data_IF_703203545908
#
_entry.id   IF_703203545908
#
_cell.length_a   1.000
_cell.length_b   1.000
_cell.length_c   1.000
_cell.angle_alpha   90.00
_cell.angle_beta   90.00
_cell.angle_gamma   90.00
#
_symmetry.space_group_name_H-M   'P 1'
#
loop_
_entity.id
_entity.type
_entity.pdbx_description
1 polymer ?
#
# COMPACT_ATOMS: atom_id res chain seq x y z
N UNK A 1 -10.93 16.46 -12.02
CA UNK A 1 -9.12 17.55 -12.14
C UNK A 1 -7.85 17.33 -10.99
N UNK A 2 -7.33 17.23 -11.13
CA UNK A 2 -6.21 16.90 -10.05
C UNK A 2 -6.21 17.88 -9.18
N UNK A 3 -6.28 17.41 -7.53
CA UNK A 3 -6.06 18.18 -6.15
C UNK A 3 -4.85 18.05 -5.59
N UNK A 4 -5.00 19.24 -5.01
CA UNK A 4 -3.51 19.35 -3.40
C UNK A 4 -4.00 17.72 -2.69
N UNK A 5 -3.16 17.35 -2.13
CA UNK A 5 -3.52 15.89 -1.05
C UNK A 5 -3.76 16.79 0.35
N UNK A 6 -3.97 18.02 0.35
CA UNK A 6 -4.59 18.66 1.62
C UNK A 6 -5.91 19.57 1.33
N UNK A 7 -6.23 19.64 -0.27
CA UNK A 7 -7.41 19.97 -0.25
C UNK A 7 -8.51 19.33 -0.30
N UNK A 8 -9.16 19.24 1.10
CA UNK A 8 -10.51 18.13 1.29
C UNK A 8 -11.54 18.50 0.42
N UNK A 9 -11.88 19.72 0.28
CA UNK A 9 -12.80 20.34 -0.42
C UNK A 9 -13.39 20.19 -1.75
N UNK A 10 -11.61 19.98 -2.28
CA UNK A 10 -11.83 20.03 -3.43
C UNK A 10 -11.71 18.75 -3.87
N UNK A 11 -11.63 17.76 -3.16
CA UNK A 11 -11.34 15.95 -3.41
C UNK A 11 -13.27 16.16 -3.17
N UNK A 12 -13.76 16.13 -1.88
CA UNK A 12 -15.38 16.04 -1.77
C UNK A 12 -16.14 16.62 -3.03
N UNK A 13 -15.58 17.69 -3.71
CA UNK A 13 -16.02 18.43 -5.02
C UNK A 13 -15.86 17.50 -5.97
N UNK A 14 -14.78 16.71 -6.26
CA UNK A 14 -14.49 15.72 -6.93
C UNK A 14 -15.31 14.39 -6.62
N UNK A 15 -15.39 14.21 -5.63
CA UNK A 15 -16.04 12.97 -5.40
C UNK A 15 -17.46 12.86 -6.07
N UNK A 16 -18.31 14.45 -4.81
CA UNK A 16 -19.55 15.11 -5.66
C UNK A 16 -20.20 14.87 -6.63
N UNK A 17 -18.77 15.57 -7.44
CA UNK A 17 -19.50 14.90 -8.85
C UNK A 17 -18.86 13.58 -9.80
N UNK A 18 -18.52 13.26 -9.33
CA UNK A 18 -17.69 11.51 -9.86
C UNK A 18 -18.83 10.86 -9.95
N UNK A 19 -18.99 10.22 -11.22
CA UNK A 19 -20.30 8.93 -10.94
C UNK A 19 -19.41 7.42 -11.01
N UNK A 20 -18.11 8.07 -10.50
CA UNK A 20 -16.95 6.79 -10.52
C UNK A 20 -16.60 7.17 -8.95
N UNK A 21 -15.86 5.92 -8.01
CA UNK A 21 -15.96 6.03 -6.39
C UNK A 21 -14.08 6.71 -6.95
N UNK A 22 -14.00 7.79 -5.52
CA UNK A 22 -12.62 8.34 -5.53
C UNK A 22 -11.93 7.79 -4.39
N UNK A 23 -10.84 7.50 -5.23
CA UNK A 23 -9.60 6.71 -4.10
C UNK A 23 -8.62 8.01 -3.74
N UNK A 24 -8.32 8.24 -2.23
CA UNK A 24 -7.25 8.87 -2.11
C UNK A 24 -5.94 8.43 -1.55
N UNK A 25 -4.87 8.70 -1.79
CA UNK A 25 -3.66 8.25 -2.01
C UNK A 25 -2.56 9.55 -0.75
N UNK A 26 -2.15 10.90 -1.08
CA UNK A 26 -1.36 10.87 -0.72
C UNK A 26 -1.62 12.02 0.85
N UNK A 27 -3.43 12.01 0.65
CA UNK A 27 -4.30 12.17 1.79
C UNK A 27 -3.94 11.80 3.07
N UNK A 28 -4.03 10.52 3.13
CA UNK A 28 -4.27 9.48 3.85
C UNK A 28 -2.33 9.12 4.49
N UNK A 29 -2.13 9.36 5.35
CA UNK A 29 -0.47 8.70 6.43
C UNK A 29 -1.18 8.29 7.83
N UNK A 30 -1.73 8.42 8.39
CA UNK A 30 -1.95 7.64 9.88
C UNK A 30 -3.30 7.65 10.24
N UNK A 31 -3.91 6.79 11.28
CA UNK A 31 -5.21 6.64 11.20
C UNK A 31 -6.10 8.32 11.51
N UNK A 32 -5.60 9.52 12.03
CA UNK A 32 -5.88 10.79 12.18
C UNK A 32 -6.55 11.33 10.99
N UNK A 33 -6.10 10.78 9.84
CA UNK A 33 -6.49 11.52 8.23
C UNK A 33 -7.18 10.79 7.70
N UNK A 34 -7.99 9.53 8.30
CA UNK A 34 -8.96 9.23 7.72
C UNK A 34 -10.20 9.14 8.63
N UNK A 35 -10.31 10.27 10.04
CA UNK A 35 -11.32 10.66 10.44
C UNK A 35 -11.77 11.94 9.01
N UNK A 36 -10.23 12.80 8.81
CA UNK A 36 -10.63 14.02 8.39
C UNK A 36 -11.20 13.97 6.89
N UNK A 37 -10.89 12.55 6.13
CA UNK A 37 -11.29 11.89 4.84
C UNK A 37 -12.73 12.03 4.92
N UNK A 38 -13.02 11.08 5.76
CA UNK A 38 -14.39 10.67 5.78
C UNK A 38 -15.41 11.81 6.54
N UNK A 39 -15.19 12.49 7.13
CA UNK A 39 -15.51 13.86 7.89
C UNK A 39 -16.27 14.72 7.02
N UNK A 40 -14.90 15.00 5.75
CA UNK A 40 -15.35 15.69 4.38
C UNK A 40 -15.78 14.83 3.90
N UNK A 41 -16.26 13.93 3.74
CA UNK A 41 -16.99 12.97 2.34
C UNK A 41 -16.26 13.07 1.51
N UNK A 42 -14.56 13.26 1.13
CA UNK A 42 -13.91 13.27 0.85
C UNK A 42 -13.59 11.90 -0.36
N UNK A 43 -13.75 11.47 -0.17
CA UNK A 43 -12.92 10.07 -0.64
C UNK A 43 -14.29 8.66 -0.80
N UNK A 44 -14.47 7.51 -1.21
CA UNK A 44 -14.56 6.13 -1.22
C UNK A 44 -13.86 5.10 -0.81
N UNK A 45 -12.58 5.56 -1.07
CA UNK A 45 -11.90 4.46 -0.83
C UNK A 45 -9.95 4.87 -0.13
N UNK A 46 -9.46 4.07 0.45
CA UNK A 46 -8.34 4.51 0.87
C UNK A 46 -7.08 4.29 0.47
N UNK A 47 -5.97 4.33 -0.32
CA UNK A 47 -4.76 3.83 -0.73
C UNK A 47 -3.99 3.73 0.12
N UNK A 48 -3.89 2.62 1.07
CA UNK A 48 -2.78 2.23 1.81
C UNK A 48 -1.70 1.93 1.19
N UNK A 49 -0.84 2.06 1.58
CA UNK A 49 0.70 2.19 1.35
C UNK A 49 1.57 1.73 2.73
N UNK A 50 2.24 0.48 3.02
CA UNK A 50 2.87 -0.18 4.07
C UNK A 50 4.08 0.95 3.82
N UNK A 51 4.69 1.93 3.11
CA UNK A 51 5.90 2.86 3.29
C UNK A 51 5.25 3.99 4.04
N UNK A 52 4.03 4.38 3.75
CA UNK A 52 4.12 5.94 4.14
C UNK A 52 3.14 5.55 5.46
N UNK A 53 2.54 4.66 5.82
CA UNK A 53 1.78 4.70 7.01
C UNK A 53 2.91 4.17 8.32
N UNK A 54 4.24 3.69 7.91
CA UNK A 54 5.36 3.81 9.25
C UNK A 54 4.99 2.60 9.21
N UNK A 55 5.03 1.31 8.19
CA UNK A 55 5.05 -0.06 7.98
C UNK A 55 3.60 -0.85 8.56
N UNK A 56 4.06 -1.81 8.90
CA UNK A 56 2.54 -2.79 8.38
C UNK A 56 1.34 -2.83 9.91
N UNK A 57 2.21 -2.50 11.05
CA UNK A 57 1.28 -2.22 12.16
C UNK A 57 0.35 -0.75 12.34
N UNK A 58 0.94 0.61 11.18
CA UNK A 58 0.36 1.49 10.80
C UNK A 58 -0.42 0.95 9.53
N UNK A 59 -0.14 0.47 8.59
CA UNK A 59 -1.36 -0.07 7.69
C UNK A 59 -2.66 -0.58 7.87
N UNK A 60 -2.44 -1.59 9.37
CA UNK A 60 -2.95 -2.19 10.16
C UNK A 60 -3.99 -1.15 10.42
N UNK A 61 -3.56 -0.22 11.46
CA UNK A 61 -4.32 1.13 12.27
C UNK A 61 -4.72 1.67 11.17
N UNK A 62 -4.19 2.45 9.97
CA UNK A 62 -5.06 2.75 8.92
C UNK A 62 -6.47 2.00 8.16
N UNK A 63 -6.25 0.74 8.01
CA UNK A 63 -7.15 -0.07 7.88
C UNK A 63 -8.04 -0.60 8.43
N UNK A 64 -8.18 -0.73 9.71
CA UNK A 64 -9.51 -0.31 11.13
C UNK A 64 -9.89 1.00 10.74
N UNK A 65 -9.09 2.06 10.91
CA UNK A 65 -9.67 3.29 11.24
C UNK A 65 -10.74 3.48 9.91
N UNK A 66 -10.27 2.78 8.44
CA UNK A 66 -10.66 3.04 7.31
C UNK A 66 -12.60 2.27 7.38
N UNK A 67 -12.45 1.21 8.33
CA UNK A 67 -13.53 0.14 8.22
C UNK A 67 -14.50 0.84 9.23
N UNK A 68 -13.55 1.26 10.51
CA UNK A 68 -14.76 2.24 11.17
C UNK A 68 -15.52 3.65 10.53
N UNK A 69 -14.63 4.06 9.70
CA UNK A 69 -15.23 5.10 8.82
C UNK A 69 -15.97 4.93 7.74
N UNK A 70 -16.18 3.34 7.42
CA UNK A 70 -16.94 3.14 5.98
C UNK A 70 -16.38 3.31 5.04
N UNK A 71 -14.95 3.43 4.52
CA UNK A 71 -14.59 3.67 4.08
C UNK A 71 -13.61 1.89 3.50
N UNK A 72 -13.90 1.84 1.77
CA UNK A 72 -12.91 1.08 1.37
C UNK A 72 -11.79 0.62 1.75
N UNK A 73 -10.55 -0.44 1.40
CA UNK A 73 -9.29 0.16 1.11
C UNK A 73 -8.64 -0.43 0.01
N UNK A 74 -7.50 0.01 -0.78
CA UNK A 74 -6.97 -0.82 -1.40
C UNK A 74 -5.74 -0.55 -0.87
N UNK A 75 -4.72 -1.39 -1.43
CA UNK A 75 -3.23 -1.58 -1.18
C UNK A 75 -2.54 -1.67 -2.14
N UNK A 76 -1.76 -0.34 -2.15
CA UNK A 76 -0.71 -0.28 -3.22
C UNK A 76 1.11 0.02 -2.20
N UNK A 77 1.74 0.19 -3.47
CA UNK A 77 3.34 0.23 -3.40
C UNK A 77 3.47 1.69 -3.67
N UNK A 78 4.99 1.75 -3.52
CA UNK A 78 5.68 3.32 -3.81
C UNK A 78 6.91 2.92 -4.36
N UNK A 79 6.73 1.54 -5.17
CA UNK A 79 8.52 1.21 -5.24
C UNK A 79 9.07 0.13 -4.33
N UNK A 80 8.61 -0.07 -3.78
CA UNK A 80 9.78 -1.42 -3.32
C UNK A 80 9.98 -2.54 -4.20
N UNK A 81 10.85 -3.17 -3.87
CA UNK A 81 11.43 -4.30 -4.05
C UNK A 81 10.65 -5.47 -3.30
N UNK A 82 10.55 -7.05 -3.62
CA UNK A 82 10.22 -8.38 -3.26
C UNK A 82 9.29 -8.62 -1.78
N UNK A 83 10.89 -7.91 -1.20
CA UNK A 83 10.87 -8.21 0.27
C UNK A 83 9.59 -7.13 0.52
N UNK A 84 9.64 -6.03 0.11
CA UNK A 84 8.59 -4.96 0.54
C UNK A 84 6.99 -5.37 0.29
N UNK A 85 6.75 -5.47 -1.07
CA UNK A 85 5.90 -6.02 -1.97
C UNK A 85 5.46 -7.00 -1.35
N UNK A 86 6.04 -8.30 -0.63
CA UNK A 86 5.54 -9.71 -0.19
C UNK A 86 4.92 -9.08 1.07
N UNK A 87 5.38 -8.21 1.90
CA UNK A 87 4.90 -8.22 2.98
C UNK A 87 3.59 -6.80 3.14
N UNK A 88 3.56 -6.10 2.12
CA UNK A 88 2.21 -5.58 1.54
C UNK A 88 1.22 -6.52 1.02
N UNK A 89 1.52 -7.45 0.35
CA UNK A 89 0.66 -8.82 0.11
C UNK A 89 0.09 -9.59 1.26
N UNK A 90 1.05 -10.15 2.21
CA UNK A 90 0.57 -10.45 3.35
C UNK A 90 -0.52 -9.37 4.63
N UNK A 91 -0.20 -8.29 4.08
CA UNK A 91 -1.24 -7.10 4.84
C UNK A 91 -2.54 -7.49 3.98
N UNK A 92 -2.25 -7.16 3.17
CA UNK A 92 -3.48 -7.01 2.38
C UNK A 92 -4.70 -8.24 2.54
N UNK A 93 -3.68 -9.21 2.69
CA UNK A 93 -4.58 -10.68 2.62
C UNK A 93 -5.31 -10.50 4.05
N UNK A 94 -4.49 -9.89 4.98
CA UNK A 94 -5.18 -9.73 6.49
C UNK A 94 -6.04 -8.97 7.01
N UNK A 95 -6.59 -7.90 5.94
CA UNK A 95 -7.67 -6.95 6.21
C UNK A 95 -8.84 -7.16 5.20
N UNK A 96 -10.15 -7.32 6.14
CA UNK A 96 -11.00 -7.69 5.19
C UNK A 96 -11.93 -6.38 4.55
N UNK A 97 -11.43 -5.00 4.80
CA UNK A 97 -12.12 -4.24 4.13
C UNK A 97 -11.46 -3.69 2.76
N UNK A 98 -9.84 -4.76 2.84
CA UNK A 98 -9.14 -4.75 1.36
C UNK A 98 -10.37 -5.04 -0.03
N UNK A 99 -10.09 -4.14 -0.52
CA UNK A 99 -11.09 -4.50 -1.99
C UNK A 99 -10.00 -4.21 -3.35
N UNK A 100 -8.92 -3.82 -3.05
CA UNK A 100 -8.08 -3.74 -4.37
C UNK A 100 -7.05 -3.78 -4.15
N UNK A 101 -5.74 -4.18 -4.57
CA UNK A 101 -4.25 -3.99 -4.72
C UNK A 101 -3.68 -3.71 -6.08
N UNK A 102 -2.80 -2.91 -5.81
CA UNK A 102 -1.60 -2.50 -6.96
C UNK A 102 -0.45 -2.82 -6.60
N UNK A 103 0.05 -4.24 -6.21
CA UNK A 103 1.15 -4.52 -5.71
C UNK A 103 1.89 -4.70 -6.83
N UNK A 104 2.61 -4.65 -7.49
CA UNK A 104 3.88 -5.08 -8.76
C UNK A 104 4.91 -3.87 -9.00
N UNK A 105 5.09 -3.14 -8.23
CA UNK A 105 6.59 -2.36 -8.19
C UNK A 105 7.52 -3.41 -8.52
N UNK A 106 7.83 -4.81 -7.56
CA UNK A 106 9.31 -5.28 -7.76
C UNK A 106 9.15 -5.75 -9.29
N UNK A 107 8.14 -6.13 -10.14
CA UNK A 107 8.05 -6.34 -11.38
C UNK A 107 8.89 -5.56 -12.65
N UNK A 108 8.98 -4.13 -11.90
CA UNK A 108 9.38 -3.33 -12.09
C UNK A 108 11.21 -3.72 -12.35
N UNK A 109 11.59 -4.27 -11.36
CA UNK A 109 12.86 -4.15 -11.32
C UNK A 109 13.92 -5.18 -12.00
N UNK A 110 14.80 -4.67 -12.41
CA UNK A 110 15.75 -5.54 -13.71
C UNK A 110 16.56 -6.52 -12.72
N UNK A 111 16.74 -5.96 -10.83
CA UNK A 111 17.20 -6.93 -10.59
C UNK A 111 16.62 -6.57 -8.91
N UNK A 112 16.76 -7.72 -8.52
CA UNK A 112 16.04 -7.58 -6.98
C UNK A 112 17.41 -8.60 -5.81
N UNK A 113 17.56 -8.65 -4.87
CA UNK A 113 18.05 -8.79 -3.80
C UNK A 113 17.72 -10.08 -3.12
N UNK A 114 16.65 -10.00 -3.35
CA UNK A 114 15.15 -10.94 -2.44
C UNK A 114 15.14 -12.02 -3.49
N UNK A 115 14.48 -13.26 -3.02
CA UNK A 115 13.88 -14.36 -3.59
C UNK A 115 13.24 -14.95 -2.96
N UNK A 116 11.93 -15.69 -3.66
CA UNK A 116 10.97 -16.10 -2.95
C UNK A 116 9.69 -15.08 -2.71
N UNK A 117 9.11 -15.38 -1.57
CA UNK A 117 8.13 -14.49 -1.17
C UNK A 117 6.79 -14.51 -1.85
N UNK A 118 6.05 -13.50 -2.48
CA UNK A 118 4.87 -13.63 -3.10
C UNK A 118 5.22 -13.54 -4.41
N UNK A 119 4.75 -14.47 -5.00
CA UNK A 119 4.44 -15.00 -6.86
C UNK A 119 3.25 -14.62 -7.05
N UNK A 120 4.07 -14.30 -8.58
CA UNK A 120 2.49 -13.79 -9.26
C UNK A 120 2.41 -14.83 -9.99
N UNK A 121 0.63 -15.40 -10.33
CA UNK A 121 0.36 -16.52 -10.78
C UNK A 121 -1.04 -15.84 -11.84
N UNK A 122 -1.10 -16.12 -13.20
CA UNK A 122 -2.13 -15.56 -13.71
C UNK A 122 -2.89 -14.35 -13.79
N UNK A 123 -1.92 -13.24 -13.02
CA UNK A 123 -2.30 -11.89 -12.76
C UNK A 123 -2.67 -11.71 -11.08
N UNK A 124 -2.28 -12.56 -10.30
CA UNK A 124 -2.62 -12.88 -8.96
C UNK A 124 -1.28 -13.04 -8.09
N UNK A 125 -1.37 -12.40 -7.00
CA UNK A 125 -0.57 -11.94 -6.04
C UNK A 125 -1.10 -12.98 -5.36
N UNK A 126 0.30 -14.29 -4.97
CA UNK A 126 0.25 -15.76 -4.08
C UNK A 126 0.55 -14.96 -2.48
N UNK A 127 -0.30 -14.89 -1.43
CA UNK A 127 -0.10 -14.85 -0.10
C UNK A 127 1.33 -15.69 -0.18
N UNK A 128 2.56 -15.67 1.06
CA UNK A 128 3.18 -17.26 1.11
C UNK A 128 2.87 -18.08 1.82
N UNK A 129 3.13 -19.38 1.89
CA UNK A 129 2.87 -19.89 2.64
C UNK A 129 4.36 -20.22 3.88
N UNK A 130 3.83 -20.89 5.02
CA UNK A 130 4.94 -21.02 5.55
C UNK A 130 5.54 -19.62 7.22
N UNK A 131 6.41 -19.63 7.70
CA UNK A 131 7.15 -18.40 8.53
C UNK A 131 7.33 -17.67 8.06
N UNK A 132 6.80 -16.04 8.41
CA UNK A 132 7.17 -15.10 8.06
C UNK A 132 7.15 -14.55 6.88
N UNK A 133 8.05 -14.15 5.58
CA UNK A 133 7.57 -13.47 4.52
C UNK A 133 7.43 -14.18 3.38
N UNK A 134 8.60 -15.83 3.78
CA UNK A 134 8.93 -16.90 3.30
C UNK A 134 10.37 -16.02 1.74
N UNK A 135 10.62 -15.00 2.32
CA UNK A 135 11.80 -14.39 2.01
C UNK A 135 13.16 -14.62 2.14
N UNK A 136 13.69 -15.14 1.12
CA UNK A 136 15.23 -15.13 1.02
C UNK A 136 16.03 -14.10 0.85
N UNK A 137 16.51 -13.27 1.59
CA UNK A 137 17.88 -12.21 0.81
C UNK A 137 19.45 -12.94 0.69
N UNK A 138 19.50 -12.29 -0.84
CA UNK A 138 20.71 -12.86 -1.38
C UNK A 138 22.18 -11.62 -1.11
N UNK A 139 22.50 -11.74 0.26
CA UNK A 139 23.63 -10.94 0.65
C UNK A 139 24.58 -10.19 -0.49
N UNK A 140 25.08 -10.98 -1.14
CA UNK A 140 25.98 -10.64 -2.54
C UNK A 140 25.30 -9.84 -3.58
N UNK A 141 23.67 -9.93 -4.06
CA UNK A 141 23.18 -9.00 -4.69
C UNK A 141 22.83 -8.13 -3.94
N UNK A 142 22.54 -7.99 -2.64
CA UNK A 142 22.27 -6.57 -1.60
C UNK A 142 23.59 -5.68 -1.68
N UNK A 143 24.74 -6.76 -1.70
CA UNK A 143 25.90 -5.74 -1.36
C UNK A 143 26.36 -5.06 -2.52
N UNK A 144 25.92 -5.57 -3.86
CA UNK A 144 26.14 -5.45 -4.92
C UNK A 144 25.01 -3.70 -5.70
N UNK A 145 24.63 -3.97 -4.97
CA UNK A 145 23.10 -3.15 -5.54
C UNK A 145 22.78 -2.01 -4.59
N UNK A 146 23.64 -2.29 -3.18
CA UNK A 146 23.77 -1.17 -2.26
C UNK A 146 24.75 -0.09 -2.65
N UNK A 147 24.03 1.53 -3.31
CA UNK A 147 24.83 2.70 -3.71
C UNK A 147 25.48 3.17 -2.45
N UNK A 148 25.61 2.35 -1.20
CA UNK A 148 26.17 3.07 0.03
C UNK A 148 27.63 1.87 0.20
N UNK A 149 28.76 2.73 0.05
CA UNK A 149 29.74 1.75 0.63
C UNK A 149 29.83 1.92 2.47
N UNK A 150 29.52 1.00 2.83
CA UNK A 150 29.67 0.93 4.46
C UNK A 150 30.84 2.38 4.95
N UNK A 151 31.08 3.16 5.68
CA UNK A 151 31.87 4.02 5.73
C UNK A 151 32.50 2.77 6.99
#
# INVERSE_FOLDING_TARGET
RAVRRDDLQGLAGGRRGSPLPIAVDESVKKPADVFKVARAEAADIVNIKVMKSGGLLGALRVAHASEAAGLANMVGCMGEGRLGITGAVCFAASALNVKYVDLDSDVLLAEDYAEGGSAIEKGVRKVPEGPGLGVKVDASKLTKLAAVKRA
#
